data_IF_037563386710
#
_entry.id   IF_037563386710
#
_cell.length_a   1.000
_cell.length_b   1.000
_cell.length_c   1.000
_cell.angle_alpha   90.00
_cell.angle_beta   90.00
_cell.angle_gamma   90.00
#
_symmetry.space_group_name_H-M   'P 1'
#
loop_
_entity.id
_entity.type
_entity.pdbx_description
1 polymer ?
#
# COMPACT_ATOMS: atom_id res chain seq x y z
N UNK A 1 -26.40 -45.73 -27.50
CA UNK A 1 -24.82 -45.41 -27.30
C UNK A 1 -24.93 -44.33 -27.26
N UNK A 2 -24.13 -44.18 -25.62
CA UNK A 2 -23.47 -42.68 -25.58
C UNK A 2 -23.96 -41.15 -25.63
N UNK A 3 -24.94 -40.87 -25.17
CA UNK A 3 -25.55 -39.49 -24.92
C UNK A 3 -25.64 -38.60 -23.67
N UNK A 4 -25.19 -39.46 -22.77
CA UNK A 4 -25.21 -38.71 -21.13
C UNK A 4 -23.74 -38.27 -20.47
N UNK A 5 -22.64 -38.57 -21.35
CA UNK A 5 -21.35 -38.18 -20.73
C UNK A 5 -20.80 -36.89 -21.06
N UNK A 6 -21.11 -35.98 -22.12
CA UNK A 6 -20.82 -34.80 -22.22
C UNK A 6 -21.39 -33.44 -21.57
N UNK A 7 -22.51 -33.65 -21.06
CA UNK A 7 -23.35 -32.30 -20.31
C UNK A 7 -22.47 -32.44 -19.12
N UNK A 8 -21.91 -33.62 -18.12
CA UNK A 8 -21.26 -33.59 -17.08
C UNK A 8 -19.76 -32.65 -17.06
N UNK A 9 -19.09 -32.75 -18.44
CA UNK A 9 -18.06 -32.15 -18.43
C UNK A 9 -18.32 -30.35 -18.69
N UNK A 10 -19.46 -30.12 -19.10
CA UNK A 10 -19.51 -28.94 -19.56
C UNK A 10 -20.35 -28.27 -17.95
N UNK A 11 -20.59 -28.54 -16.79
CA UNK A 11 -21.36 -28.07 -16.21
C UNK A 11 -20.12 -27.90 -15.43
N UNK A 12 -18.96 -28.57 -15.31
CA UNK A 12 -17.64 -28.35 -14.14
C UNK A 12 -16.51 -27.17 -14.98
N UNK A 13 -16.83 -26.71 -15.74
CA UNK A 13 -16.02 -25.89 -16.87
C UNK A 13 -16.74 -24.20 -15.81
N UNK A 14 -17.65 -24.67 -15.76
CA UNK A 14 -18.68 -23.60 -15.62
C UNK A 14 -18.96 -23.12 -13.84
N UNK A 15 -18.43 -23.82 -12.92
CA UNK A 15 -18.16 -23.65 -12.15
C UNK A 15 -16.67 -23.19 -12.14
N UNK A 16 -15.63 -23.61 -12.36
CA UNK A 16 -14.08 -23.31 -12.55
C UNK A 16 -14.13 -21.61 -13.03
N UNK A 17 -15.02 -21.51 -13.70
CA UNK A 17 -14.40 -19.94 -14.18
C UNK A 17 -15.52 -19.44 -13.49
N UNK A 18 -16.46 -19.68 -12.55
CA UNK A 18 -17.03 -18.34 -11.75
C UNK A 18 -16.29 -18.46 -10.26
N UNK A 19 -15.64 -19.98 -9.78
CA UNK A 19 -14.63 -19.55 -8.81
C UNK A 19 -13.25 -18.49 -9.22
N UNK A 20 -12.82 -18.31 -10.33
CA UNK A 20 -11.72 -17.56 -11.04
C UNK A 20 -12.35 -16.27 -11.29
N UNK A 21 -13.82 -15.56 -11.24
CA UNK A 21 -14.25 -14.38 -11.29
C UNK A 21 -14.33 -13.79 -9.79
N UNK A 22 -14.69 -15.06 -9.24
CA UNK A 22 -14.69 -14.36 -7.20
C UNK A 22 -13.36 -14.14 -6.76
N UNK A 23 -12.59 -14.80 -6.80
CA UNK A 23 -11.19 -14.52 -6.60
C UNK A 23 -10.91 -12.85 -7.28
N UNK A 24 -10.96 -12.50 -8.50
CA UNK A 24 -10.73 -11.64 -9.10
C UNK A 24 -11.54 -10.37 -8.51
N UNK A 25 -12.64 -10.68 -8.16
CA UNK A 25 -13.80 -9.48 -7.42
C UNK A 25 -12.44 -9.68 -6.28
N UNK A 26 -12.83 -10.58 -5.50
CA UNK A 26 -12.34 -10.22 -4.11
C UNK A 26 -10.82 -9.75 -3.73
N UNK A 27 -9.76 -9.73 -4.45
CA UNK A 27 -8.52 -9.08 -4.84
C UNK A 27 -8.76 -7.37 -5.42
N UNK A 28 -9.89 -7.51 -6.37
CA UNK A 28 -9.87 -5.75 -6.71
C UNK A 28 -10.77 -5.29 -5.19
N UNK A 29 -11.33 -5.99 -4.68
CA UNK A 29 -12.06 -5.33 -3.24
C UNK A 29 -11.17 -5.07 -1.85
N UNK A 30 -10.27 -6.10 -2.37
CA UNK A 30 -9.01 -5.88 -1.01
C UNK A 30 -8.56 -4.83 -1.48
N UNK A 31 -7.88 -4.48 -2.61
CA UNK A 31 -7.43 -3.33 -3.26
C UNK A 31 -8.13 -2.46 -3.14
N UNK A 32 -9.52 -1.89 -3.09
CA UNK A 32 -10.08 -0.92 -2.88
C UNK A 32 -11.00 -0.77 -1.77
N UNK A 33 -10.48 -1.77 -0.67
CA UNK A 33 -10.92 -1.25 0.90
C UNK A 33 -9.59 -0.89 0.98
N UNK A 34 -8.02 -0.99 0.84
CA UNK A 34 -7.17 -0.44 1.38
C UNK A 34 -6.71 0.52 1.54
N UNK A 35 -7.68 1.17 0.01
CA UNK A 35 -7.70 2.83 -0.02
C UNK A 35 -8.39 3.78 0.64
N UNK A 36 -9.33 2.85 1.44
CA UNK A 36 -10.85 3.48 2.12
C UNK A 36 -10.68 4.04 3.32
N UNK A 37 -9.81 3.79 4.02
CA UNK A 37 -9.53 3.56 5.36
C UNK A 37 -8.43 4.47 5.69
N UNK A 38 -7.99 5.23 4.79
CA UNK A 38 -6.99 6.07 4.85
C UNK A 38 -7.16 7.53 5.23
N UNK A 39 -8.87 7.46 4.98
CA UNK A 39 -9.60 8.97 5.33
C UNK A 39 -9.78 9.10 6.55
N UNK A 40 -9.33 9.01 7.34
CA UNK A 40 -9.92 9.71 8.65
C UNK A 40 -8.62 10.66 9.51
N UNK A 41 -7.46 10.22 9.24
CA UNK A 41 -6.49 11.04 9.94
C UNK A 41 -6.13 12.72 8.79
N UNK A 42 -5.91 13.42 9.06
CA UNK A 42 -5.28 15.06 8.38
C UNK A 42 -4.07 14.55 8.25
N UNK A 43 -3.63 13.46 8.71
CA UNK A 43 -2.39 13.40 8.46
C UNK A 43 -1.78 12.17 7.87
N UNK A 44 -1.42 11.38 6.83
CA UNK A 44 -0.89 10.66 6.42
C UNK A 44 0.18 9.52 7.10
N UNK A 45 0.14 8.87 7.37
CA UNK A 45 0.21 7.95 8.22
C UNK A 45 1.61 7.58 7.81
N UNK A 46 1.73 7.62 6.11
CA UNK A 46 2.63 7.00 5.33
C UNK A 46 2.89 7.82 4.21
N UNK A 47 3.91 7.77 3.98
CA UNK A 47 4.32 8.55 2.63
C UNK A 47 5.32 7.92 1.89
N UNK A 48 5.55 7.91 0.70
CA UNK A 48 6.19 7.21 -0.33
C UNK A 48 7.14 8.51 -0.88
N UNK A 49 8.50 8.27 -1.00
CA UNK A 49 9.35 9.33 -0.74
C UNK A 49 9.54 9.67 -2.09
N UNK A 50 9.82 10.62 -2.77
CA UNK A 50 10.10 10.68 -4.41
C UNK A 50 11.25 10.74 -4.75
N UNK A 51 11.65 11.16 -6.47
CA UNK A 51 13.08 10.94 -6.56
C UNK A 51 13.34 12.44 -6.38
N UNK A 52 14.79 12.57 -5.59
CA UNK A 52 14.96 13.92 -4.85
C UNK A 52 14.39 14.55 -3.79
N UNK A 53 13.45 13.69 -3.36
CA UNK A 53 12.97 14.08 -1.79
C UNK A 53 13.73 14.02 -0.66
N UNK A 54 13.98 14.92 0.27
CA UNK A 54 14.81 14.48 1.28
C UNK A 54 14.04 14.62 2.85
N UNK A 55 14.63 14.25 3.83
CA UNK A 55 14.03 13.77 5.40
C UNK A 55 13.50 15.73 5.57
N UNK A 56 14.34 16.68 5.39
CA UNK A 56 13.87 17.86 5.77
C UNK A 56 12.82 18.41 4.98
N UNK A 57 12.85 18.01 3.71
CA UNK A 57 11.76 18.38 2.69
C UNK A 57 10.36 17.56 3.01
N UNK A 58 10.41 16.44 3.27
CA UNK A 58 9.40 15.57 3.85
C UNK A 58 8.87 16.77 5.14
N UNK A 59 9.84 16.55 6.01
CA UNK A 59 9.32 17.29 6.86
C UNK A 59 8.76 18.46 6.70
N UNK A 60 9.15 19.58 5.88
CA UNK A 60 8.81 20.85 5.49
C UNK A 60 7.57 20.98 4.97
N UNK A 61 6.96 19.46 4.27
CA UNK A 61 6.06 19.34 3.13
C UNK A 61 4.64 19.35 4.48
N UNK A 62 5.15 18.47 5.51
CA UNK A 62 4.31 17.42 6.43
C UNK A 62 3.94 18.74 7.93
N UNK A 63 5.18 19.21 8.34
CA UNK A 63 5.36 19.62 9.66
C UNK A 63 5.44 21.20 9.44
N UNK A 64 5.36 21.62 7.86
CA UNK A 64 5.53 22.93 7.64
C UNK A 64 7.28 23.13 8.10
N UNK A 65 7.48 22.33 8.84
CA UNK A 65 8.99 22.89 9.75
C UNK A 65 10.15 21.61 9.14
N UNK A 66 11.12 21.94 8.51
CA UNK A 66 12.05 21.15 7.84
C UNK A 66 12.98 20.57 9.35
N UNK A 67 12.94 21.40 10.27
CA UNK A 67 13.78 20.82 11.43
C UNK A 67 13.12 19.44 12.20
N UNK A 68 12.02 19.35 11.51
CA UNK A 68 11.43 17.89 12.27
C UNK A 68 11.68 16.90 11.54
N UNK A 69 12.60 16.22 10.48
CA UNK A 69 12.89 15.42 10.15
C UNK A 69 13.51 14.47 10.68
N UNK A 70 13.60 15.00 12.05
CA UNK A 70 14.20 13.29 13.13
C UNK A 70 13.57 12.88 13.83
N UNK A 71 12.42 13.72 13.60
CA UNK A 71 11.28 12.87 14.05
C UNK A 71 10.85 11.66 13.33
N UNK A 72 10.72 12.12 11.83
CA UNK A 72 10.73 11.31 10.54
C UNK A 72 11.65 10.08 10.81
N UNK A 73 12.95 10.32 11.05
CA UNK A 73 14.00 9.50 10.64
C UNK A 73 13.68 8.29 12.02
N UNK A 74 13.64 8.99 12.99
CA UNK A 74 13.25 7.74 14.63
C UNK A 74 11.97 7.23 14.36
N UNK A 75 11.13 7.73 13.94
CA UNK A 75 10.00 6.68 13.66
C UNK A 75 10.17 5.57 12.62
N UNK A 76 11.26 6.06 11.49
CA UNK A 76 11.66 4.83 10.41
C UNK A 76 12.81 4.81 10.30
N UNK A 77 13.67 4.43 11.39
CA UNK A 77 15.19 4.11 11.83
C UNK A 77 15.00 2.48 11.64
N UNK A 78 14.59 1.90 11.89
CA UNK A 78 14.27 0.47 11.52
C UNK A 78 13.82 0.16 9.67
N UNK A 79 14.08 0.93 9.04
CA UNK A 79 13.59 1.43 7.51
C UNK A 79 14.77 2.12 6.87
N UNK A 80 15.54 3.47 7.28
CA UNK A 80 16.62 4.20 6.74
C UNK A 80 17.76 3.48 7.11
N UNK A 81 17.95 3.14 8.23
CA UNK A 81 18.89 2.85 9.00
C UNK A 81 19.52 3.74 10.10
N UNK A 82 21.16 3.88 10.01
CA UNK A 82 21.84 4.78 10.80
C UNK A 82 22.20 6.14 10.13
N UNK A 83 21.82 6.14 8.59
CA UNK A 83 22.04 6.92 7.53
C UNK A 83 20.81 7.95 7.77
N UNK A 84 20.47 9.26 7.85
CA UNK A 84 19.16 9.52 7.53
C UNK A 84 19.26 10.29 6.21
N UNK A 85 20.39 10.37 5.74
CA UNK A 85 20.20 10.70 4.36
C UNK A 85 19.97 9.79 3.48
N UNK A 86 20.00 8.63 3.33
CA UNK A 86 20.22 7.37 2.62
C UNK A 86 18.90 7.28 2.68
N UNK A 87 17.67 7.74 2.51
CA UNK A 87 16.36 7.28 1.97
C UNK A 87 16.52 7.69 0.42
N UNK A 88 15.35 6.41 0.00
CA UNK A 88 15.31 5.84 -1.45
C UNK A 88 13.92 6.32 -2.09
N UNK A 89 13.99 6.53 -3.41
CA UNK A 89 12.89 6.95 -4.18
C UNK A 89 12.01 5.59 -3.49
N UNK A 90 10.66 5.81 -4.03
CA UNK A 90 9.59 4.48 -3.81
C UNK A 90 9.50 3.86 -2.02
N UNK A 91 10.87 4.71 -0.96
CA UNK A 91 10.92 3.58 0.15
C UNK A 91 9.41 4.67 0.49
N UNK A 92 8.83 3.90 1.77
CA UNK A 92 7.23 3.96 2.49
C UNK A 92 8.14 4.23 3.79
N UNK A 93 7.71 5.87 4.44
CA UNK A 93 8.15 6.15 5.40
C UNK A 93 7.08 6.78 6.42
N UNK A 94 6.56 6.24 7.73
CA UNK A 94 5.82 6.80 8.50
C UNK A 94 5.95 8.06 8.84
N UNK A 95 5.03 8.77 8.70
CA UNK A 95 4.86 10.40 9.28
C UNK A 95 4.51 10.49 10.39
N UNK A 96 5.07 10.17 11.44
CA UNK A 96 4.71 10.64 12.99
C UNK A 96 3.92 11.68 12.83
N UNK A 97 2.61 11.94 14.09
CA UNK A 97 2.00 13.13 14.58
C UNK A 97 3.70 13.48 15.58
N UNK A 98 3.81 14.68 15.54
CA UNK A 98 4.21 15.56 16.59
C UNK A 98 3.27 16.48 17.31
N UNK A 99 3.14 16.52 18.72
CA UNK A 99 2.13 16.70 19.47
C UNK A 99 2.72 18.37 19.84
#
# INVERSE_FOLDING_TARGET
>A
MTEKMDDINKAKAAQDAEAERLRKLEILARKSRKKEEIKKDPFPAEYTVAGGDSLSAIAKKFYDDANQWPAIWKANKETIGDDPNRIRPGQVLTIPKID
#
